data_IF_926534417354
#
_entry.id   IF_926534417354
#
_cell.length_a   1.000
_cell.length_b   1.000
_cell.length_c   1.000
_cell.angle_alpha   90.00
_cell.angle_beta   90.00
_cell.angle_gamma   90.00
#
_symmetry.space_group_name_H-M   'P 1'
#
loop_
_entity.id
_entity.type
_entity.pdbx_description
1 polymer ?
#
# COMPACT_ATOMS: atom_id res chain seq x y z
N UNK A 1 -7.54 -50.18 -81.98
CA UNK A 1 -8.02 -51.27 -81.86
C UNK A 1 -6.78 -51.87 -80.56
N UNK A 2 -7.54 -51.57 -79.24
CA UNK A 2 -8.07 -52.13 -78.29
C UNK A 2 -8.22 -51.00 -77.11
N UNK A 3 -9.67 -51.07 -76.48
CA UNK A 3 -9.97 -50.73 -75.31
C UNK A 3 -10.21 -51.43 -74.32
N UNK A 4 -9.15 -52.12 -73.20
CA UNK A 4 -10.01 -52.74 -71.81
C UNK A 4 -9.83 -51.63 -70.96
N UNK A 5 -11.09 -51.12 -70.41
CA UNK A 5 -11.44 -50.36 -68.59
C UNK A 5 -12.10 -51.04 -68.11
N UNK A 6 -11.06 -51.84 -67.42
CA UNK A 6 -12.24 -52.46 -65.84
C UNK A 6 -11.43 -52.40 -64.63
N UNK A 7 -11.20 -51.50 -64.03
CA UNK A 7 -12.08 -51.00 -62.59
C UNK A 7 -11.50 -51.69 -61.31
N UNK A 8 -11.20 -51.35 -60.44
CA UNK A 8 -11.08 -50.28 -59.60
C UNK A 8 -10.06 -50.33 -57.93
N UNK A 9 -10.25 -49.17 -57.59
CA UNK A 9 -9.99 -48.37 -55.99
C UNK A 9 -9.18 -49.71 -55.13
N UNK A 10 -8.30 -48.90 -54.02
CA UNK A 10 -9.19 -48.79 -53.09
C UNK A 10 -8.50 -47.55 -51.92
N UNK A 11 -8.75 -46.55 -51.58
CA UNK A 11 -8.53 -45.77 -50.71
C UNK A 11 -7.24 -46.57 -49.38
N UNK A 12 -6.13 -45.87 -49.32
CA UNK A 12 -6.22 -45.19 -48.16
C UNK A 12 -4.72 -44.12 -47.83
N UNK A 13 -4.98 -42.55 -47.71
CA UNK A 13 -4.16 -41.23 -47.32
C UNK A 13 -3.98 -41.86 -46.11
N UNK A 14 -2.50 -42.04 -45.76
CA UNK A 14 -1.57 -41.40 -44.48
C UNK A 14 -0.99 -40.24 -44.46
N UNK A 15 -1.18 -38.82 -44.21
CA UNK A 15 -0.37 -37.90 -44.15
C UNK A 15 0.75 -38.30 -43.55
N UNK A 16 1.83 -37.73 -43.93
CA UNK A 16 3.25 -37.02 -43.02
C UNK A 16 2.85 -35.95 -42.33
N UNK A 17 3.02 -36.49 -40.91
CA UNK A 17 3.75 -34.87 -40.13
C UNK A 17 4.69 -34.65 -39.84
N UNK A 18 4.96 -33.84 -40.63
CA UNK A 18 6.34 -33.20 -39.69
C UNK A 18 6.42 -32.68 -38.79
N UNK A 19 7.66 -32.96 -37.28
CA UNK A 19 7.31 -32.47 -36.10
C UNK A 19 7.60 -30.91 -36.03
N UNK A 20 7.08 -29.61 -35.69
CA UNK A 20 7.30 -28.88 -35.29
C UNK A 20 8.49 -28.41 -34.29
N UNK A 21 9.46 -28.22 -34.33
CA UNK A 21 10.25 -27.70 -33.34
C UNK A 21 9.81 -26.19 -32.07
N UNK A 22 9.66 -26.75 -30.89
CA UNK A 22 8.70 -26.15 -30.00
C UNK A 22 10.36 -25.13 -29.74
N UNK A 23 9.97 -23.92 -29.87
CA UNK A 23 10.51 -22.82 -29.28
C UNK A 23 10.82 -22.90 -27.53
N UNK A 24 11.74 -23.01 -27.11
CA UNK A 24 11.77 -23.09 -26.07
C UNK A 24 12.47 -22.04 -25.29
N UNK A 25 11.45 -20.70 -25.57
CA UNK A 25 11.19 -19.74 -25.14
C UNK A 25 10.79 -19.32 -23.64
N UNK A 26 11.77 -20.06 -22.66
CA UNK A 26 11.62 -20.15 -21.27
C UNK A 26 10.94 -18.72 -20.58
N UNK A 27 9.91 -18.98 -20.60
CA UNK A 27 8.92 -17.92 -19.97
C UNK A 27 9.41 -17.82 -18.45
N UNK A 28 10.41 -17.18 -17.97
CA UNK A 28 10.80 -16.76 -16.21
C UNK A 28 8.93 -16.32 -16.05
N UNK A 29 8.85 -17.23 -15.52
CA UNK A 29 7.47 -16.92 -14.35
C UNK A 29 8.33 -16.35 -13.30
N UNK A 30 7.71 -14.85 -13.32
CA UNK A 30 8.18 -14.18 -11.95
C UNK A 30 7.36 -14.83 -10.93
N UNK A 31 8.20 -14.70 -9.77
CA UNK A 31 7.12 -15.31 -8.91
C UNK A 31 6.05 -14.32 -8.29
N UNK A 32 4.46 -14.78 -7.91
CA UNK A 32 3.82 -13.54 -8.17
C UNK A 32 3.77 -13.02 -6.46
N UNK A 33 4.98 -12.43 -5.81
CA UNK A 33 4.82 -11.79 -4.49
C UNK A 33 3.26 -11.43 -4.16
N UNK A 34 2.02 -11.94 -3.64
CA UNK A 34 1.24 -11.71 -3.24
C UNK A 34 1.68 -10.26 -1.91
N UNK A 35 1.38 -9.53 -1.78
CA UNK A 35 1.45 -8.61 -0.72
C UNK A 35 0.46 -8.64 0.00
N UNK A 36 1.29 -9.40 0.93
CA UNK A 36 0.93 -9.66 2.31
C UNK A 36 0.38 -8.56 3.08
N UNK A 37 0.72 -7.11 3.79
CA UNK A 37 0.57 -5.82 3.64
C UNK A 37 -1.06 -5.96 4.19
N UNK A 38 -1.81 -5.18 4.97
CA UNK A 38 -2.80 -4.70 5.08
C UNK A 38 -3.33 -3.96 4.22
N UNK A 39 -4.51 -4.01 3.62
CA UNK A 39 -4.64 -2.98 3.27
C UNK A 39 -5.25 -1.34 3.82
N UNK A 40 -4.47 -0.46 3.13
CA UNK A 40 -4.88 0.78 3.45
C UNK A 40 -6.48 1.74 3.03
N UNK A 41 -6.25 3.01 3.76
CA UNK A 41 -7.66 3.52 3.33
C UNK A 41 -7.04 4.54 1.84
N UNK A 42 -7.94 4.92 0.93
CA UNK A 42 -8.11 5.52 0.21
C UNK A 42 -7.41 7.33 0.66
N UNK A 43 -6.42 7.80 -0.43
CA UNK A 43 -5.29 8.16 -0.52
C UNK A 43 -4.02 8.24 0.05
N UNK A 44 -4.11 6.43 0.76
CA UNK A 44 -2.80 6.65 1.31
C UNK A 44 -1.88 4.86 0.41
N UNK A 45 -0.37 5.49 0.17
CA UNK A 45 0.01 4.52 -0.33
C UNK A 45 1.70 3.80 0.40
N UNK A 46 1.64 2.18 0.76
CA UNK A 46 2.52 1.70 1.67
C UNK A 46 3.89 2.10 0.09
N UNK A 47 5.14 2.44 1.50
CA UNK A 47 6.44 2.48 0.59
C UNK A 47 6.98 1.14 0.98
N UNK A 48 8.06 1.28 0.32
CA UNK A 48 9.16 -0.04 0.45
C UNK A 48 9.67 -0.36 1.92
N UNK A 49 10.33 0.56 2.55
CA UNK A 49 10.51 0.72 3.92
C UNK A 49 9.58 0.13 4.61
N UNK A 50 8.27 -0.09 4.35
CA UNK A 50 6.76 -0.17 5.55
C UNK A 50 6.20 0.95 6.18
N UNK A 51 6.68 2.19 5.38
CA UNK A 51 6.15 3.00 5.94
C UNK A 51 4.39 3.39 4.83
N UNK A 52 4.17 4.42 5.32
CA UNK A 52 3.02 4.41 4.44
C UNK A 52 3.29 6.36 4.20
N UNK A 53 2.76 6.71 3.02
CA UNK A 53 2.44 7.84 2.91
C UNK A 53 1.02 8.54 2.58
N UNK A 54 0.57 9.15 2.95
CA UNK A 54 -1.19 9.76 2.92
C UNK A 54 -0.81 11.27 2.08
N UNK A 55 -1.64 11.05 0.74
CA UNK A 55 -1.83 12.47 0.07
C UNK A 55 -2.95 13.31 0.93
N UNK A 56 -2.82 14.57 1.18
CA UNK A 56 -3.95 15.14 1.66
C UNK A 56 -4.78 15.68 0.68
N UNK A 57 -6.14 15.69 0.68
CA UNK A 57 -6.87 16.41 0.37
C UNK A 57 -6.69 17.91 -0.02
N UNK A 58 -6.73 18.22 1.15
CA UNK A 58 -6.46 19.52 1.60
C UNK A 58 -4.34 20.31 2.36
N UNK A 59 -3.92 21.34 1.74
CA UNK A 59 -2.73 21.20 2.58
C UNK A 59 -2.84 21.78 3.94
N UNK A 60 -2.28 21.11 5.04
CA UNK A 60 -2.50 21.60 6.10
C UNK A 60 -1.46 22.71 6.35
N UNK A 61 -1.95 23.82 6.99
CA UNK A 61 -1.11 24.86 7.05
C UNK A 61 -0.40 25.04 8.96
N UNK A 62 0.83 24.76 8.96
CA UNK A 62 1.36 25.29 10.08
C UNK A 62 1.86 26.50 10.49
N UNK A 63 1.52 27.17 11.15
CA UNK A 63 2.07 28.56 11.33
C UNK A 63 3.23 28.20 12.58
N UNK A 64 4.37 28.95 11.80
CA UNK A 64 5.56 28.81 12.61
C UNK A 64 6.00 30.45 12.74
N UNK A 65 5.80 31.09 14.30
CA UNK A 65 6.28 32.46 14.41
C UNK A 65 7.47 32.23 14.79
N UNK A 66 8.78 32.93 14.45
CA UNK A 66 10.29 33.33 14.64
C UNK A 66 9.94 35.01 14.56
N UNK A 67 10.45 35.26 16.22
CA UNK A 67 10.40 36.97 16.27
C UNK A 67 8.82 37.55 15.95
N UNK A 68 9.13 38.79 15.06
CA UNK A 68 8.17 39.40 14.45
C UNK A 68 7.59 38.87 13.01
N UNK A 69 8.23 37.44 12.52
CA UNK A 69 8.12 36.69 11.09
C UNK A 69 7.36 35.66 11.93
N UNK A 70 5.43 35.68 10.77
CA UNK A 70 5.22 34.62 10.93
C UNK A 70 5.27 34.04 9.15
N UNK A 71 5.65 32.94 9.47
CA UNK A 71 5.66 32.08 8.41
C UNK A 71 4.93 30.96 8.04
N UNK A 72 3.71 30.42 7.10
CA UNK A 72 2.77 29.33 6.88
C UNK A 72 3.43 28.27 6.27
N UNK A 73 3.89 26.79 7.20
CA UNK A 73 4.16 25.86 6.49
C UNK A 73 3.36 25.01 6.10
N UNK A 74 3.08 24.60 4.64
CA UNK A 74 1.99 24.00 4.26
C UNK A 74 2.46 22.45 4.06
N UNK A 75 1.83 21.10 4.68
CA UNK A 75 2.37 20.57 4.84
C UNK A 75 1.17 19.54 3.66
N UNK A 76 1.69 18.97 1.74
CA UNK A 76 0.73 18.10 1.11
C UNK A 76 0.61 16.76 1.18
N UNK A 77 1.46 16.23 1.80
CA UNK A 77 1.86 14.75 2.03
C UNK A 77 2.43 14.58 3.14
N UNK A 78 2.02 13.52 4.11
CA UNK A 78 2.45 13.41 5.35
C UNK A 78 3.20 11.39 4.91
N UNK A 79 4.24 11.22 5.71
CA UNK A 79 4.83 9.86 6.02
C UNK A 79 4.55 9.40 7.15
N UNK A 80 3.62 8.69 7.55
CA UNK A 80 3.84 7.97 8.37
C UNK A 80 4.25 6.63 9.17
N UNK A 81 5.37 6.70 10.29
CA UNK A 81 5.98 5.60 10.35
C UNK A 81 5.57 4.13 11.07
N UNK A 82 6.03 3.17 11.28
CA UNK A 82 5.31 1.99 12.29
C UNK A 82 5.67 3.18 13.40
N UNK A 83 5.00 2.30 14.39
CA UNK A 83 4.67 2.57 16.08
C UNK A 83 5.79 1.44 16.48
N UNK A 84 6.88 1.80 17.48
CA UNK A 84 7.35 1.17 18.33
C UNK A 84 7.06 1.02 19.70
N UNK A 85 7.77 -0.19 19.82
CA UNK A 85 7.41 -0.74 21.79
C UNK A 85 7.90 0.61 22.34
N UNK A 86 8.26 1.30 22.19
CA UNK A 86 8.67 2.44 23.16
C UNK A 86 7.50 3.14 23.12
N UNK A 87 7.24 3.83 21.47
CA UNK A 87 5.94 4.41 21.13
C UNK A 87 4.69 4.27 22.11
N UNK A 88 4.47 2.94 22.29
CA UNK A 88 3.32 2.13 22.97
C UNK A 88 3.48 2.14 23.99
N UNK A 89 4.85 1.93 25.02
CA UNK A 89 4.64 2.26 26.53
C UNK A 89 4.64 3.66 26.61
N UNK A 90 5.48 4.46 26.48
CA UNK A 90 4.58 6.13 26.32
C UNK A 90 3.93 6.41 26.16
N UNK A 91 3.17 6.03 25.15
CA UNK A 91 1.50 6.38 25.07
C UNK A 91 0.35 5.59 26.53
N UNK A 92 1.16 5.19 26.96
CA UNK A 92 0.58 4.61 28.34
C UNK A 92 0.31 6.08 29.47
N UNK A 93 1.38 6.70 29.77
CA UNK A 93 1.72 7.79 30.67
C UNK A 93 0.25 8.99 29.61
N UNK A 94 0.08 8.63 28.73
CA UNK A 94 -0.82 9.94 27.79
C UNK A 94 -2.34 10.25 28.54
N UNK A 95 -2.85 11.31 29.33
CA UNK A 95 -3.90 11.12 29.89
C UNK A 95 -5.38 10.71 29.04
N UNK A 96 -6.09 9.87 29.40
CA UNK A 96 -7.12 9.29 28.71
C UNK A 96 -7.23 8.62 27.34
N UNK A 97 -7.71 8.06 27.05
CA UNK A 97 -8.38 7.59 25.55
C UNK A 97 -8.09 8.60 24.08
N UNK A 98 -8.01 9.87 24.35
CA UNK A 98 -7.99 10.66 23.27
C UNK A 98 -6.50 11.58 23.95
N UNK A 99 -6.31 11.54 24.90
CA UNK A 99 -4.28 12.04 24.72
C UNK A 99 -3.13 10.69 24.22
N UNK A 100 -4.17 9.38 24.43
CA UNK A 100 -3.06 8.21 23.95
C UNK A 100 -3.17 8.47 22.32
N UNK A 101 -4.62 8.26 21.73
CA UNK A 101 -4.91 8.32 20.37
C UNK A 101 -3.94 9.53 19.74
N UNK A 102 -4.02 10.73 20.57
CA UNK A 102 -3.16 12.22 19.94
C UNK A 102 -1.63 11.85 19.81
N UNK A 103 -1.48 11.10 21.14
CA UNK A 103 -0.07 10.95 21.13
C UNK A 103 1.03 9.85 20.21
N UNK A 104 0.07 8.67 19.78
CA UNK A 104 0.53 8.13 18.49
C UNK A 104 0.24 8.41 17.38
N UNK A 105 -1.05 9.50 17.06
CA UNK A 105 -0.64 10.13 15.97
C UNK A 105 0.81 10.79 15.77
N UNK A 106 0.77 11.53 16.68
CA UNK A 106 2.30 12.59 16.49
C UNK A 106 3.44 11.66 16.32
N UNK A 107 3.32 10.67 17.08
CA UNK A 107 4.91 9.85 16.76
C UNK A 107 4.73 8.96 15.89
N UNK A 108 3.63 8.49 14.55
CA UNK A 108 3.39 8.34 13.64
C UNK A 108 3.84 8.96 13.01
N UNK A 109 3.47 10.31 12.37
CA UNK A 109 3.47 11.41 11.33
C UNK A 109 5.39 11.87 11.62
N UNK A 110 5.83 11.04 13.11
CA UNK A 110 6.92 12.13 12.93
C UNK A 110 6.90 13.93 13.50
N UNK A 111 6.33 14.26 13.71
CA UNK A 111 5.71 15.58 14.24
C UNK A 111 5.42 15.42 15.93
N UNK A 112 6.59 15.76 16.56
CA UNK A 112 6.59 16.30 17.67
C UNK A 112 6.29 17.05 18.42
N UNK A 113 5.49 17.48 19.64
CA UNK A 113 5.41 18.53 20.38
C UNK A 113 4.37 19.40 19.81
N UNK A 114 4.39 20.62 19.80
CA UNK A 114 3.36 21.66 19.27
C UNK A 114 2.99 21.25 17.87
N UNK A 115 4.33 21.25 17.15
CA UNK A 115 4.48 20.92 15.78
C UNK A 115 3.45 20.20 15.45
N UNK A 116 2.95 18.76 15.97
CA UNK A 116 2.71 17.55 15.68
C UNK A 116 1.01 17.83 15.70
N UNK A 117 0.41 18.50 17.21
CA UNK A 117 -0.45 18.77 17.58
C UNK A 117 -1.24 20.24 16.52
N UNK A 118 -0.67 20.94 15.95
CA UNK A 118 -0.90 21.68 15.18
C UNK A 118 -1.13 21.35 13.50
N UNK A 119 -0.56 20.43 13.48
CA UNK A 119 -0.64 19.66 11.96
C UNK A 119 -1.85 18.53 12.32
N UNK A 120 -2.38 17.91 13.27
CA UNK A 120 -2.95 17.18 13.34
C UNK A 120 -4.35 18.20 13.72
N UNK A 121 -4.19 19.38 13.63
CA UNK A 121 -5.84 20.58 14.30
C UNK A 121 -6.04 20.97 13.18
N UNK A 122 -4.93 21.04 12.05
CA UNK A 122 -5.19 21.77 10.69
C UNK A 122 -5.34 20.80 9.45
N UNK A 123 -5.46 19.50 9.86
CA UNK A 123 -6.28 18.46 8.97
C UNK A 123 -7.79 18.99 8.54
N UNK A 124 -8.19 18.60 7.62
CA UNK A 124 -9.33 18.46 7.19
C UNK A 124 -9.78 17.27 7.94
N UNK A 125 -11.59 16.95 8.02
CA UNK A 125 -11.74 15.78 8.58
C UNK A 125 -11.55 14.88 8.00
N UNK A 126 -11.87 14.32 6.72
CA UNK A 126 -11.75 13.51 5.95
C UNK A 126 -10.10 12.92 6.00
N UNK A 127 -8.98 14.01 5.88
CA UNK A 127 -7.50 13.55 6.43
C UNK A 127 -7.56 13.02 7.54
N UNK A 128 -8.23 13.37 8.67
CA UNK A 128 -8.06 13.21 9.78
C UNK A 128 -8.21 11.82 9.78
N UNK A 129 -9.08 11.63 9.61
CA UNK A 129 -9.99 9.97 9.53
C UNK A 129 -9.30 8.96 8.54
N UNK A 130 -8.71 9.28 8.00
CA UNK A 130 -7.42 8.54 7.16
C UNK A 130 -6.52 8.33 8.01
N UNK A 131 -5.95 9.36 8.58
CA UNK A 131 -4.70 9.21 9.46
C UNK A 131 -4.80 8.06 10.55
N UNK A 132 -6.17 8.58 10.95
CA UNK A 132 -6.68 7.26 12.21
C UNK A 132 -6.89 6.05 11.67
N UNK A 133 -6.82 5.35 10.82
CA UNK A 133 -7.16 4.49 9.97
C UNK A 133 -5.83 4.15 9.61
N UNK A 134 -4.84 4.32 9.48
CA UNK A 134 -3.46 4.38 9.25
C UNK A 134 -2.86 3.82 10.63
N UNK A 135 -3.45 4.78 11.51
CA UNK A 135 -2.74 4.30 12.84
C UNK A 135 -3.46 2.93 13.04
N UNK A 136 -4.67 2.65 13.37
CA UNK A 136 -5.39 1.26 12.77
C UNK A 136 -4.18 0.18 12.62
N UNK A 137 -4.32 0.68 10.96
CA UNK A 137 -3.46 -0.56 10.31
C UNK A 137 -2.31 -0.74 11.16
N UNK A 138 -1.56 -0.01 11.82
CA UNK A 138 -0.17 0.13 12.69
C UNK A 138 -0.37 -0.91 13.98
N UNK A 139 -1.47 -0.84 14.56
CA UNK A 139 -1.70 -1.17 15.90
C UNK A 139 -2.42 -2.44 15.87
N UNK A 140 -3.41 -2.78 15.06
CA UNK A 140 -4.01 -4.22 14.73
C UNK A 140 -3.21 -5.49 15.03
N UNK A 141 -2.08 -5.13 13.74
CA UNK A 141 -1.41 -6.31 13.35
C UNK A 141 -1.00 -7.20 14.98
N UNK A 142 -1.92 -8.03 15.18
CA UNK A 142 -1.58 -8.71 16.82
C UNK A 142 -3.05 -9.62 16.81
N UNK A 143 -4.40 -9.47 16.80
CA UNK A 143 -4.93 -9.54 16.85
C UNK A 143 -5.73 -11.23 15.91
N UNK A 144 -4.98 -11.91 15.77
CA UNK A 144 -5.63 -13.24 15.24
C UNK A 144 -5.29 -13.96 16.81
N UNK A 145 -6.63 -13.87 17.70
CA UNK A 145 -7.09 -14.89 18.46
C UNK A 145 -7.12 -16.18 17.74
N UNK A 146 -6.41 -17.00 18.05
CA UNK A 146 -6.68 -19.00 17.21
C UNK A 146 -7.82 -19.19 17.01
N UNK A 147 -8.15 -19.66 16.41
CA UNK A 147 -9.42 -20.70 15.66
C UNK A 147 -8.74 -21.86 16.23
#
# INVERSE_FOLDING_TARGET
MDFDPTRPSVHHEHAHVTPQVLDASERADKPVTVDMRPKLPEGARWNTDGTVTIALDEPAGITRRSGEHEDIEQIREITCRRLRGGDMIDAVDAEGASGRQLFLLKRMTGLEDMKGELFIRALSHADYLTLVEVLGVFTRRGQKTGR
#
